data_IF_610598202243
#
_entry.id   IF_610598202243
#
_cell.length_a   1.000
_cell.length_b   1.000
_cell.length_c   1.000
_cell.angle_alpha   90.00
_cell.angle_beta   90.00
_cell.angle_gamma   90.00
#
_symmetry.space_group_name_H-M   'P 1'
#
loop_
_entity.id
_entity.type
_entity.pdbx_description
1 polymer ?
#
# COMPACT_ATOMS: atom_id res chain seq x y z
N UNK A 1 9.98 16.74 -9.37
CA UNK A 1 8.67 16.21 -8.69
C UNK A 1 9.30 15.23 -7.29
N UNK A 2 7.73 14.96 -6.15
CA UNK A 2 8.37 14.81 -5.09
C UNK A 2 8.49 13.41 -5.06
N UNK A 3 8.11 12.64 -6.08
CA UNK A 3 8.22 11.62 -6.37
C UNK A 3 9.71 10.82 -6.69
N UNK A 4 10.11 11.60 -7.88
CA UNK A 4 11.24 11.28 -7.85
C UNK A 4 12.25 11.85 -7.51
N UNK A 5 12.35 12.75 -6.52
CA UNK A 5 13.23 12.86 -4.66
C UNK A 5 13.05 12.28 -4.29
N UNK A 6 11.80 11.08 -3.73
CA UNK A 6 11.77 10.46 -2.72
C UNK A 6 12.79 9.68 -2.45
N UNK A 7 13.36 9.18 -1.07
CA UNK A 7 14.25 8.15 -1.03
C UNK A 7 13.39 6.67 -1.42
N UNK A 8 14.41 6.16 -1.50
CA UNK A 8 13.80 4.25 -1.97
C UNK A 8 14.10 3.74 -0.47
N UNK A 9 12.78 3.15 -0.51
CA UNK A 9 12.49 2.46 0.68
C UNK A 9 12.93 1.07 1.16
N UNK A 10 13.81 0.27 0.04
CA UNK A 10 14.18 -0.85 0.31
C UNK A 10 15.20 -0.74 1.26
N UNK A 11 16.42 0.25 1.59
CA UNK A 11 17.25 -0.15 2.36
C UNK A 11 16.96 0.04 3.66
N UNK A 12 15.71 1.07 3.80
CA UNK A 12 15.09 0.83 5.32
C UNK A 12 13.80 0.09 5.97
N UNK A 13 13.93 -1.18 5.21
CA UNK A 13 13.18 -2.16 5.29
C UNK A 13 13.67 -3.11 5.93
N UNK A 14 14.84 -3.17 5.80
CA UNK A 14 15.89 -4.58 6.90
C UNK A 14 16.17 -3.89 8.30
N UNK A 15 15.26 -2.80 8.90
CA UNK A 15 15.71 -2.06 10.09
C UNK A 15 14.50 -1.70 10.80
N UNK A 16 12.83 -1.90 9.57
CA UNK A 16 11.29 -1.05 9.61
C UNK A 16 11.11 -2.14 11.27
N UNK A 17 10.06 -1.44 11.85
CA UNK A 17 9.48 -2.09 13.19
C UNK A 17 8.28 -2.51 12.46
N UNK A 18 8.19 -3.90 12.62
CA UNK A 18 6.99 -4.44 12.83
C UNK A 18 5.70 -4.26 13.30
N UNK A 19 6.06 -4.04 14.85
CA UNK A 19 4.81 -3.34 15.53
C UNK A 19 4.58 -1.94 15.27
N UNK A 20 5.27 -1.03 15.00
CA UNK A 20 5.15 -0.21 14.11
C UNK A 20 4.06 -0.02 12.92
N UNK A 21 4.38 -0.44 12.41
CA UNK A 21 3.73 -0.95 10.36
C UNK A 21 2.45 -1.57 10.96
N UNK A 22 1.96 -2.46 11.80
CA UNK A 22 1.16 -2.94 12.48
C UNK A 22 -0.33 -2.13 13.18
N UNK A 23 0.41 -1.03 14.00
CA UNK A 23 -0.45 -0.20 14.74
C UNK A 23 -1.12 0.93 13.48
N UNK A 24 0.32 1.50 12.52
CA UNK A 24 0.02 2.22 11.07
C UNK A 24 -1.37 1.80 10.70
N UNK A 25 -1.47 0.26 10.59
CA UNK A 25 -2.39 -0.50 9.86
C UNK A 25 -3.52 -0.06 9.92
N UNK A 26 -3.80 0.11 11.72
CA UNK A 26 -5.03 0.03 12.36
C UNK A 26 -6.32 1.39 11.66
N UNK A 27 -5.45 2.20 10.94
CA UNK A 27 -6.16 3.37 10.10
C UNK A 27 -6.21 2.63 9.13
N UNK A 28 -5.85 1.83 8.32
CA UNK A 28 -6.28 1.41 6.84
C UNK A 28 -7.52 -0.05 7.36
N UNK A 29 -7.52 -0.33 8.73
CA UNK A 29 -8.12 -1.56 8.92
C UNK A 29 -9.88 -1.58 8.44
N UNK A 30 -10.56 -0.08 9.19
CA UNK A 30 -11.71 0.23 8.30
C UNK A 30 -11.86 -0.17 7.11
N UNK A 31 -11.02 -0.02 6.22
CA UNK A 31 -11.14 -0.19 4.72
C UNK A 31 -10.60 -1.45 3.90
N UNK A 32 -9.87 -2.41 4.82
CA UNK A 32 -9.06 -2.97 3.98
C UNK A 32 -8.89 -4.30 5.54
N UNK A 33 -8.93 -5.46 4.95
CA UNK A 33 -9.24 -6.37 5.70
C UNK A 33 -7.29 -6.87 5.32
N UNK A 34 -6.73 -7.76 6.69
CA UNK A 34 -5.31 -8.27 6.40
C UNK A 34 -5.47 -9.92 6.54
N UNK A 35 -6.35 -10.38 6.58
CA UNK A 35 -6.34 -11.67 7.11
C UNK A 35 -6.41 -12.75 5.38
N UNK A 36 -5.75 -13.93 5.43
CA UNK A 36 -5.59 -14.76 4.68
C UNK A 36 -6.91 -15.19 4.03
N UNK A 37 -7.36 -15.21 2.57
CA UNK A 37 -8.72 -15.40 2.41
C UNK A 37 -9.80 -14.25 3.05
N UNK A 38 -9.54 -13.17 2.85
CA UNK A 38 -9.96 -12.12 3.86
C UNK A 38 -11.14 -11.31 2.77
N UNK A 39 -11.96 -10.99 3.18
CA UNK A 39 -13.16 -10.20 2.28
C UNK A 39 -12.34 -8.59 1.77
N UNK A 40 -13.24 -8.44 0.54
CA UNK A 40 -12.95 -7.36 0.08
C UNK A 40 -13.92 -6.22 0.83
N UNK A 41 -13.45 -5.32 1.36
CA UNK A 41 -14.18 -4.24 1.80
C UNK A 41 -14.32 -2.88 0.77
N UNK A 42 -14.49 -1.58 1.54
CA UNK A 42 -14.23 -0.59 0.85
C UNK A 42 -13.30 -0.45 -0.37
N UNK A 43 -11.71 -1.23 0.66
CA UNK A 43 -11.03 -1.13 -0.37
C UNK A 43 -10.87 -3.11 -0.11
N UNK A 44 -9.77 -3.03 -1.08
CA UNK A 44 -9.24 -4.68 -1.58
C UNK A 44 -9.06 -5.27 -0.64
N UNK A 45 -8.72 -6.34 -0.23
CA UNK A 45 -7.71 -7.55 0.63
C UNK A 45 -6.66 -7.29 0.37
N UNK A 46 -5.76 -7.10 1.37
CA UNK A 46 -4.43 -6.77 1.51
C UNK A 46 -3.62 -7.99 2.29
N UNK A 47 -3.95 -9.41 1.89
CA UNK A 47 -3.12 -10.40 2.02
C UNK A 47 -2.81 -10.63 0.52
N UNK A 48 -1.50 -10.68 0.88
CA UNK A 48 -0.47 -10.93 -0.67
C UNK A 48 0.13 -9.30 -1.79
N UNK A 49 -0.01 -8.38 -0.85
CA UNK A 49 -0.64 -7.29 -1.69
C UNK A 49 1.04 -6.74 -2.02
N UNK A 50 1.66 -6.75 -1.27
CA UNK A 50 3.03 -6.69 -1.98
C UNK A 50 3.46 -7.98 -3.12
N UNK A 51 3.92 -7.48 -4.53
CA UNK A 51 4.35 -7.50 -5.52
C UNK A 51 3.17 -7.96 -5.87
N UNK A 52 2.05 -7.90 -5.82
CA UNK A 52 0.77 -8.10 -6.72
C UNK A 52 0.32 -6.94 -7.68
N UNK A 53 0.08 -7.38 -8.92
CA UNK A 53 -0.67 -7.23 -9.76
C UNK A 53 -1.59 -5.90 -9.50
N UNK A 54 -1.32 -4.47 -9.75
CA UNK A 54 -2.15 -3.21 -9.27
C UNK A 54 -3.57 -3.54 -9.68
N UNK A 55 -4.70 -3.83 -9.45
CA UNK A 55 -6.16 -3.66 -9.92
C UNK A 55 -6.64 -5.16 -10.23
N UNK A 56 -6.27 -6.14 -9.46
CA UNK A 56 -6.15 -7.45 -9.95
C UNK A 56 -6.71 -7.77 -8.82
N UNK A 57 -7.11 -7.83 -7.42
CA UNK A 57 -8.00 -8.98 -6.68
C UNK A 57 -9.09 -8.64 -7.33
N UNK A 58 -9.68 -10.20 -7.53
CA UNK A 58 -11.13 -10.93 -7.78
C UNK A 58 -12.24 -10.29 -7.02
N UNK A 59 -13.23 -9.57 -8.02
CA UNK A 59 -14.67 -8.75 -7.05
C UNK A 59 -14.51 -7.76 -6.43
N UNK A 60 -13.13 -6.85 -6.77
CA UNK A 60 -13.25 -5.47 -6.22
C UNK A 60 -13.30 -4.80 -7.68
N UNK A 61 -13.70 -3.07 -7.34
CA UNK A 61 -14.11 -2.45 -8.62
C UNK A 61 -13.31 -1.48 -8.26
N UNK A 62 -12.34 -1.40 -9.06
CA UNK A 62 -11.36 -0.81 -9.16
C UNK A 62 -11.29 0.53 -9.94
N UNK A 63 -10.76 1.73 -9.53
CA UNK A 63 -11.06 2.78 -10.30
C UNK A 63 -10.06 2.87 -11.44
N UNK A 64 -10.69 3.53 -12.56
CA UNK A 64 -10.17 3.16 -13.52
C UNK A 64 -8.60 3.96 -13.56
N UNK A 65 -8.52 4.55 -13.34
CA UNK A 65 -7.11 5.19 -12.96
C UNK A 65 -6.01 4.35 -12.71
N UNK A 66 -6.48 3.32 -11.72
CA UNK A 66 -5.48 2.22 -10.77
C UNK A 66 -5.52 1.42 -11.73
N UNK A 67 -6.40 0.98 -12.55
CA UNK A 67 -6.14 -0.36 -13.30
C UNK A 67 -5.11 0.25 -14.72
N UNK A 68 -5.70 1.42 -15.29
CA UNK A 68 -4.56 1.65 -16.46
C UNK A 68 -2.90 1.97 -15.61
N UNK A 69 -2.92 2.97 -14.66
CA UNK A 69 -1.94 2.99 -13.96
C UNK A 69 -0.80 1.60 -14.15
N UNK A 70 -1.28 0.33 -14.06
CA UNK A 70 -0.43 -0.43 -14.00
C UNK A 70 0.26 -0.89 -13.27
N UNK A 71 0.66 -2.18 -13.45
CA UNK A 71 1.87 -2.54 -13.07
C UNK A 71 2.34 -3.19 -11.55
N UNK A 72 3.23 -3.89 -10.45
CA UNK A 72 2.83 -4.13 -9.61
C UNK A 72 3.23 -3.32 -8.38
N UNK A 73 2.27 -3.56 -6.99
CA UNK A 73 2.40 -3.14 -5.97
C UNK A 73 3.99 -3.29 -5.18
N UNK A 74 4.86 -3.50 -5.92
CA UNK A 74 6.21 -3.42 -5.34
C UNK A 74 6.68 -2.31 -3.75
N UNK A 75 8.00 -3.14 -3.48
CA UNK A 75 8.22 -1.98 -2.22
C UNK A 75 8.51 -0.88 -2.47
N UNK A 76 8.39 -0.39 -3.55
CA UNK A 76 8.73 1.36 -4.20
C UNK A 76 7.89 1.85 -4.60
N UNK A 77 6.80 1.22 -5.44
CA UNK A 77 5.68 1.76 -5.54
C UNK A 77 4.76 1.92 -4.63
N UNK A 78 4.77 1.08 -3.73
CA UNK A 78 4.21 1.31 -2.83
C UNK A 78 4.50 2.62 -1.52
N UNK A 79 5.37 2.37 -1.48
CA UNK A 79 6.10 4.37 -1.27
C UNK A 79 5.83 5.28 -1.63
N UNK A 80 5.39 5.25 -2.53
CA UNK A 80 5.29 6.29 -3.77
C UNK A 80 3.73 6.58 -3.19
N UNK A 81 2.71 5.89 -3.53
CA UNK A 81 1.29 5.94 -3.11
C UNK A 81 0.95 6.06 -1.96
N UNK A 82 1.69 5.22 -0.40
CA UNK A 82 1.54 5.52 0.58
C UNK A 82 2.02 6.88 0.97
N UNK A 83 3.05 7.61 0.00
CA UNK A 83 3.17 9.25 0.59
C UNK A 83 1.91 9.99 0.34
N UNK A 84 1.33 10.33 -1.25
CA UNK A 84 0.29 10.53 -1.61
C UNK A 84 -0.56 9.91 -2.47
N UNK A 85 -1.79 9.24 -1.89
CA UNK A 85 -2.35 8.26 -2.98
C UNK A 85 -2.93 9.27 -4.03
N UNK A 86 -3.50 9.98 -3.71
CA UNK A 86 -4.39 10.64 -4.88
C UNK A 86 -3.61 11.81 -5.77
N UNK A 87 -2.05 11.93 -5.34
CA UNK A 87 -0.74 12.27 -6.27
C UNK A 87 -0.58 11.90 -7.08
N UNK A 88 -0.21 10.61 -6.47
CA UNK A 88 0.54 9.44 -7.30
C UNK A 88 -0.19 8.92 -8.29
N UNK A 89 -1.73 8.62 -7.92
CA UNK A 89 -2.53 7.82 -8.85
C UNK A 89 -3.93 8.83 -8.89
N UNK A 90 -4.00 9.60 -9.72
CA UNK A 90 -4.73 10.31 -10.16
C UNK A 90 -5.98 9.97 -10.44
N UNK A 91 -7.14 10.38 -9.54
CA UNK A 91 -8.18 9.70 -9.66
C UNK A 91 -8.65 8.14 -8.76
N UNK A 92 -7.54 7.92 -8.12
CA UNK A 92 -7.54 6.78 -7.31
C UNK A 92 -8.98 7.07 -6.20
N UNK A 93 -9.89 5.84 -5.90
CA UNK A 93 -10.77 5.32 -4.91
C UNK A 93 -10.05 5.99 -3.88
N UNK A 94 -9.46 5.72 -3.55
CA UNK A 94 -8.95 5.34 -2.15
C UNK A 94 -8.45 6.81 -1.73
N UNK A 95 -9.79 7.34 -0.69
CA UNK A 95 -9.39 8.19 0.27
C UNK A 95 -9.00 8.56 1.84
N UNK A 96 -7.49 9.10 1.15
CA UNK A 96 -6.45 8.69 2.16
C UNK A 96 -5.59 9.89 1.88
N UNK A 97 -5.00 10.50 3.05
CA UNK A 97 -4.18 11.93 2.87
C UNK A 97 -2.52 11.46 2.79
N UNK A 98 -2.37 9.81 3.34
CA UNK A 98 -0.93 9.62 3.01
C UNK A 98 -0.08 9.59 4.12
N UNK A 99 0.90 8.97 4.30
CA UNK A 99 2.20 8.76 5.50
C UNK A 99 3.19 9.65 4.89
N UNK A 100 3.53 10.98 5.93
CA UNK A 100 4.48 11.42 5.21
C UNK A 100 5.84 11.18 5.86
N UNK A 101 5.90 10.44 6.98
CA UNK A 101 7.54 9.77 7.51
C UNK A 101 7.66 8.77 6.75
N UNK A 102 9.34 8.83 6.36
CA UNK A 102 10.22 7.87 6.07
C UNK A 102 9.99 6.70 6.13
N UNK A 103 9.79 6.78 7.63
CA UNK A 103 10.18 5.32 8.40
C UNK A 103 8.93 4.46 8.88
N UNK A 104 7.79 5.45 9.13
CA UNK A 104 6.25 5.06 9.10
C UNK A 104 6.19 4.21 8.06
N UNK A 105 6.91 4.93 6.58
CA UNK A 105 6.02 3.91 5.52
C UNK A 105 6.74 2.74 5.38
N UNK A 106 8.06 2.85 5.59
CA UNK A 106 9.32 1.64 5.81
C UNK A 106 8.70 0.37 6.60
N UNK A 107 8.07 0.89 7.77
CA UNK A 107 7.44 0.59 8.69
C UNK A 107 6.22 -0.61 8.55
N UNK A 108 5.68 0.26 8.09
CA UNK A 108 3.97 -0.26 7.38
C UNK A 108 4.58 -1.45 5.95
N UNK A 109 5.13 -1.18 5.07
CA UNK A 109 5.31 -2.07 4.01
C UNK A 109 6.19 -3.48 4.65
N UNK A 110 6.87 -3.20 5.47
CA UNK A 110 7.26 -4.78 6.59
C UNK A 110 6.54 -5.13 6.53
N UNK A 111 5.68 -4.56 7.25
CA UNK A 111 4.48 -5.69 7.96
C UNK A 111 3.74 -6.00 7.21
N UNK A 112 3.39 -5.01 6.11
CA UNK A 112 2.40 -5.62 4.69
C UNK A 112 3.31 -6.48 4.03
N UNK A 113 4.16 -6.62 3.77
CA UNK A 113 5.58 -8.04 3.30
C UNK A 113 5.09 -9.11 4.09
N UNK A 114 4.66 -9.29 5.43
CA UNK A 114 4.85 -10.58 6.44
C UNK A 114 2.92 -11.24 5.93
N UNK A 115 2.44 -10.39 5.20
CA UNK A 115 0.89 -10.99 4.84
C UNK A 115 0.67 -11.90 3.60
N UNK A 116 1.50 -13.13 3.39
CA UNK A 116 1.60 -13.82 2.55
C UNK A 116 2.31 -15.09 3.36
N UNK A 117 1.70 -16.27 2.78
CA UNK A 117 2.10 -17.69 2.56
C UNK A 117 3.81 -17.74 2.71
#
# INVERSE_FOLDING_TARGET
DIFEVLPEITPMLASANMENGEKIFKKCASCHTQVKGGENKVGPAMWGIVNRSKGSMEGFAYSGALVEFGGDWNVEELNKFLLKPKKYIAGTKMNYNGIKKDQDRADLIKWLSSLSD
#
